data_IF_146338510584
#
_entry.id   IF_146338510584
#
_cell.length_a   1.000
_cell.length_b   1.000
_cell.length_c   1.000
_cell.angle_alpha   90.00
_cell.angle_beta   90.00
_cell.angle_gamma   90.00
#
_symmetry.space_group_name_H-M   'P 1'
#
loop_
_entity.id
_entity.type
_entity.pdbx_description
1 polymer ?
#
# COMPACT_ATOMS: atom_id res chain seq x y z
N UNK A 1 12.63 10.71 -25.83
CA UNK A 1 11.42 11.44 -25.90
C UNK A 1 10.54 13.10 -25.14
N UNK A 2 9.94 14.11 -25.75
CA UNK A 2 9.77 14.86 -24.69
C UNK A 2 8.91 15.03 -24.00
N UNK A 3 8.67 15.52 -22.55
CA UNK A 3 8.20 14.95 -21.47
C UNK A 3 6.27 15.16 -21.45
N UNK A 4 6.06 16.03 -22.50
CA UNK A 4 4.84 16.05 -23.03
C UNK A 4 4.58 14.82 -24.15
N UNK A 5 5.42 14.48 -25.09
CA UNK A 5 4.74 12.92 -25.84
C UNK A 5 4.21 11.82 -24.61
N UNK A 6 5.56 11.82 -23.38
CA UNK A 6 5.66 10.63 -22.43
C UNK A 6 3.94 11.02 -21.98
N UNK A 7 3.72 12.12 -21.99
CA UNK A 7 2.49 12.28 -20.88
C UNK A 7 1.39 11.93 -22.08
N UNK A 8 0.94 12.37 -22.91
CA UNK A 8 0.27 11.93 -24.02
C UNK A 8 0.25 10.18 -24.37
N UNK A 9 1.37 9.85 -24.56
CA UNK A 9 1.01 8.42 -24.85
C UNK A 9 0.92 7.77 -23.09
N UNK A 10 0.88 8.36 -21.68
CA UNK A 10 0.73 7.62 -21.12
C UNK A 10 -1.04 7.67 -20.69
N UNK A 11 -1.42 9.01 -21.16
CA UNK A 11 -2.84 9.08 -20.87
C UNK A 11 -3.77 8.26 -22.79
N UNK A 12 -2.89 8.25 -23.64
CA UNK A 12 -3.74 7.74 -24.51
C UNK A 12 -3.80 6.18 -24.16
N UNK A 13 -2.82 5.55 -23.73
CA UNK A 13 -2.98 4.32 -23.29
C UNK A 13 -3.80 4.02 -22.49
N UNK A 14 -4.00 4.99 -21.07
CA UNK A 14 -4.98 4.82 -20.12
C UNK A 14 -6.40 5.13 -21.14
N UNK A 15 -6.88 5.87 -21.49
CA UNK A 15 -8.01 6.16 -22.31
C UNK A 15 -8.29 5.18 -23.30
N UNK A 16 -7.28 4.53 -24.33
CA UNK A 16 -8.05 3.20 -24.82
C UNK A 16 -7.72 2.14 -24.22
N UNK A 17 -7.40 1.41 -22.61
CA UNK A 17 -7.09 0.06 -22.56
C UNK A 17 -7.88 -0.02 -21.36
N UNK A 18 -7.92 1.12 -20.62
CA UNK A 18 -8.97 1.09 -18.83
C UNK A 18 -10.22 0.81 -19.54
N UNK A 19 -10.84 1.60 -20.27
CA UNK A 19 -12.27 1.49 -20.62
C UNK A 19 -12.57 -0.23 -20.95
N UNK A 20 -11.37 -0.67 -21.89
CA UNK A 20 -11.82 -1.67 -22.40
C UNK A 20 -11.53 -3.21 -21.22
N UNK A 21 -10.69 -3.05 -20.84
CA UNK A 21 -10.63 -3.77 -19.30
C UNK A 21 -11.68 -3.75 -18.33
N UNK A 22 -12.36 -2.55 -18.30
CA UNK A 22 -13.89 -2.61 -17.61
C UNK A 22 -14.93 -3.10 -18.08
N UNK A 23 -14.76 -3.03 -19.71
CA UNK A 23 -15.79 -3.16 -20.27
C UNK A 23 -15.74 -5.57 -20.05
N UNK A 24 -14.83 -5.31 -20.15
CA UNK A 24 -14.53 -6.82 -19.82
C UNK A 24 -14.85 -7.23 -18.65
N UNK A 25 -14.82 -6.40 -17.66
CA UNK A 25 -15.25 -7.21 -16.07
C UNK A 25 -13.52 -7.51 -15.11
N UNK A 26 -12.69 -6.83 -15.87
CA UNK A 26 -11.21 -7.18 -14.93
C UNK A 26 -11.11 -6.40 -14.29
N UNK A 27 -12.25 -5.08 -14.03
CA UNK A 27 -11.72 -3.85 -12.97
C UNK A 27 -10.37 -2.55 -13.88
N UNK A 28 -10.43 -1.44 -12.93
CA UNK A 28 -9.41 -0.46 -14.24
C UNK A 28 -8.32 -0.74 -13.27
N UNK A 29 -7.63 -1.20 -12.30
CA UNK A 29 -6.27 -1.41 -12.25
C UNK A 29 -5.82 -2.16 -13.22
N UNK A 30 -6.72 -2.95 -13.10
CA UNK A 30 -5.78 -4.13 -14.14
C UNK A 30 -5.68 -3.44 -15.64
N UNK A 31 -6.57 -2.44 -16.09
CA UNK A 31 -6.03 -1.95 -17.22
C UNK A 31 -5.05 -0.98 -17.47
N UNK A 32 -4.97 -0.27 -15.97
CA UNK A 32 -3.70 0.68 -15.57
C UNK A 32 -2.46 -0.32 -15.95
N UNK A 33 -2.28 -1.18 -15.53
CA UNK A 33 -1.23 -2.16 -15.30
C UNK A 33 -0.85 -2.55 -16.67
N UNK A 34 -1.40 -2.89 -17.27
CA UNK A 34 -1.93 -3.53 -18.81
C UNK A 34 -1.00 -2.68 -19.97
N UNK A 35 -1.87 -1.35 -19.80
CA UNK A 35 -1.50 -0.20 -20.27
C UNK A 35 -0.08 0.46 -20.34
N UNK A 36 1.21 0.37 -18.88
CA UNK A 36 1.92 0.44 -18.30
C UNK A 36 2.94 -0.65 -19.69
N UNK A 37 2.40 -1.97 -19.08
CA UNK A 37 3.18 -3.36 -19.91
C UNK A 37 3.19 -2.56 -21.48
N UNK A 38 2.19 -2.03 -21.84
CA UNK A 38 2.13 -2.04 -23.54
C UNK A 38 3.41 -0.76 -23.90
N UNK A 39 3.30 0.31 -22.97
CA UNK A 39 4.00 1.51 -23.06
C UNK A 39 5.28 1.21 -22.50
N UNK A 40 5.62 0.82 -21.84
CA UNK A 40 6.65 0.40 -21.53
C UNK A 40 8.16 -0.53 -21.93
N UNK A 41 9.31 -0.26 -21.53
CA UNK A 41 10.51 -0.29 -21.93
C UNK A 41 9.97 -2.16 -22.87
N UNK A 42 9.77 -2.88 -22.18
CA UNK A 42 9.73 -4.04 -22.57
C UNK A 42 8.65 -4.40 -23.76
N UNK A 43 7.68 -3.56 -24.48
CA UNK A 43 7.02 -3.79 -25.61
C UNK A 43 7.29 -2.65 -26.56
N UNK A 44 6.42 -1.38 -26.32
CA UNK A 44 6.59 -0.63 -27.33
C UNK A 44 8.11 0.34 -26.61
N UNK A 45 8.49 0.48 -25.45
CA UNK A 45 9.99 1.55 -25.22
C UNK A 45 9.30 2.98 -25.43
N UNK A 46 7.97 3.31 -25.28
CA UNK A 46 7.55 4.78 -25.36
C UNK A 46 8.60 5.40 -23.78
N UNK A 47 8.32 4.78 -22.22
CA UNK A 47 8.65 5.39 -21.73
C UNK A 47 10.40 4.65 -21.20
N UNK A 48 11.47 5.32 -21.01
CA UNK A 48 12.63 4.37 -20.66
C UNK A 48 13.78 4.50 -18.91
N UNK A 49 12.28 5.17 -18.50
CA UNK A 49 12.91 5.45 -17.17
C UNK A 49 11.21 5.16 -16.22
N UNK A 50 10.73 4.02 -16.18
CA UNK A 50 9.82 3.61 -15.41
C UNK A 50 9.70 4.30 -13.44
N UNK A 51 10.70 4.20 -13.04
CA UNK A 51 11.38 4.56 -11.81
C UNK A 51 10.97 5.93 -11.63
N UNK A 52 11.16 7.23 -12.54
CA UNK A 52 10.72 8.21 -12.04
C UNK A 52 9.39 8.82 -11.92
N UNK A 53 9.17 7.81 -13.57
CA UNK A 53 7.57 7.93 -12.88
C UNK A 53 6.99 7.45 -11.64
N UNK A 54 6.95 6.10 -11.22
CA UNK A 54 6.86 5.42 -10.36
C UNK A 54 6.83 6.11 -9.27
N UNK A 55 7.95 7.34 -8.74
CA UNK A 55 8.35 8.12 -7.44
C UNK A 55 7.09 9.04 -7.37
N UNK A 56 7.03 9.85 -8.64
CA UNK A 56 6.02 10.61 -8.96
C UNK A 56 4.45 10.22 -8.51
N UNK A 57 4.27 8.99 -8.85
CA UNK A 57 2.70 8.40 -8.96
C UNK A 57 2.57 8.10 -7.62
N UNK A 58 3.51 7.41 -6.65
CA UNK A 58 3.63 7.05 -5.32
C UNK A 58 2.73 8.05 -4.33
N UNK A 59 2.72 9.11 -5.00
CA UNK A 59 2.11 10.65 -4.47
C UNK A 59 0.47 9.83 -4.45
N UNK A 60 -0.17 8.92 -5.66
CA UNK A 60 -1.43 8.68 -5.83
C UNK A 60 -2.10 8.12 -5.13
N UNK A 61 -0.96 6.66 -3.98
CA UNK A 61 -0.75 6.22 -2.76
C UNK A 61 -1.68 6.72 -1.72
N UNK A 62 -0.28 7.73 -1.56
CA UNK A 62 0.01 8.64 -0.39
C UNK A 62 -1.75 9.62 -0.14
N UNK A 63 -2.44 10.29 -1.45
CA UNK A 63 -3.25 10.93 -1.70
C UNK A 63 -4.70 9.61 -0.93
N UNK A 64 -4.45 8.53 -1.41
CA UNK A 64 -5.76 7.43 -1.68
C UNK A 64 -5.45 7.07 -0.08
N UNK A 65 -5.22 6.91 0.53
CA UNK A 65 -4.45 6.75 2.10
C UNK A 65 -5.43 8.09 2.82
N UNK A 66 -4.89 9.22 2.48
CA UNK A 66 -5.24 10.26 3.03
C UNK A 66 -7.25 10.11 3.08
N UNK A 67 -7.37 9.89 1.81
CA UNK A 67 -8.98 9.78 1.75
C UNK A 67 -9.72 8.98 2.79
N UNK A 68 -9.11 7.78 2.73
CA UNK A 68 -9.53 6.90 3.45
C UNK A 68 -9.47 7.08 4.88
N UNK A 69 -8.05 7.42 5.30
CA UNK A 69 -8.42 8.45 6.44
C UNK A 69 -9.57 9.08 6.66
N UNK A 70 -10.09 10.85 6.07
CA UNK A 70 -10.95 10.86 6.36
C UNK A 70 -12.22 10.71 6.51
N UNK A 71 -12.66 9.17 5.61
CA UNK A 71 -13.82 8.26 5.79
C UNK A 71 -13.95 7.47 6.97
N UNK A 72 -12.54 7.48 7.46
CA UNK A 72 -12.82 6.51 8.97
C UNK A 72 -13.07 7.40 9.79
N UNK A 73 -14.14 7.64 10.69
CA UNK A 73 -14.60 8.07 12.13
C UNK A 73 -13.55 7.08 13.14
N UNK A 74 -12.87 8.03 13.99
CA UNK A 74 -12.62 7.78 15.45
C UNK A 74 -12.78 6.31 15.55
N UNK A 75 -14.58 6.44 16.07
CA UNK A 75 -15.27 5.74 16.59
C UNK A 75 -14.93 4.05 16.22
N UNK A 76 -14.62 4.25 14.75
CA UNK A 76 -14.82 2.97 13.65
C UNK A 76 -13.48 2.50 13.56
N UNK A 77 -12.61 3.05 13.93
CA UNK A 77 -11.31 2.85 14.06
C UNK A 77 -11.19 1.87 15.63
N UNK A 78 -11.37 2.52 16.57
CA UNK A 78 -11.39 1.98 17.89
C UNK A 78 -12.30 0.77 17.66
N UNK A 79 -13.11 0.63 17.17
CA UNK A 79 -13.92 -0.68 16.80
C UNK A 79 -13.31 -1.41 16.57
N UNK A 80 -12.49 -1.39 15.36
CA UNK A 80 -11.87 -2.21 14.89
C UNK A 80 -10.36 -2.80 15.24
N UNK A 81 -9.63 -2.42 16.19
CA UNK A 81 -9.01 -2.21 16.90
C UNK A 81 -8.69 -3.63 17.12
N UNK A 82 -9.32 -4.78 17.85
CA UNK A 82 -9.43 -5.95 17.76
C UNK A 82 -8.89 -7.08 17.19
N UNK A 83 -9.69 -6.96 15.25
CA UNK A 83 -9.32 -7.20 13.92
C UNK A 83 -8.02 -6.40 13.83
N UNK A 84 -7.21 -5.33 14.04
CA UNK A 84 -6.47 -4.66 13.34
C UNK A 84 -5.13 -5.60 14.39
N UNK A 85 -5.29 -5.54 15.52
CA UNK A 85 -3.96 -6.11 16.50
C UNK A 85 -4.42 -7.82 16.37
N UNK A 86 -5.90 -8.14 16.05
CA UNK A 86 -5.72 -9.85 16.35
C UNK A 86 -5.60 -10.76 15.27
N UNK A 87 -6.29 -10.19 14.13
CA UNK A 87 -6.16 -10.65 12.65
C UNK A 87 -5.67 -10.44 12.01
N UNK A 88 -4.49 -9.19 11.80
CA UNK A 88 -3.46 -8.75 11.39
C UNK A 88 -2.76 -9.63 11.54
N UNK A 89 -1.91 -9.23 12.74
CA UNK A 89 -1.31 -10.49 13.49
C UNK A 89 -1.23 -11.52 13.43
N UNK A 90 -2.52 -12.49 13.33
CA UNK A 90 -2.66 -13.52 12.95
C UNK A 90 -2.20 -13.90 11.12
N UNK A 91 -2.70 -13.04 10.46
CA UNK A 91 -1.94 -12.92 9.45
C UNK A 91 -0.30 -12.92 8.60
N UNK A 92 0.21 -11.82 9.79
CA UNK A 92 1.38 -11.82 9.47
C UNK A 92 2.09 -12.98 9.71
N UNK A 93 1.61 -13.58 10.84
CA UNK A 93 2.70 -14.16 11.52
C UNK A 93 2.18 -15.87 11.02
N UNK A 94 1.23 -15.88 10.23
CA UNK A 94 0.65 -17.55 9.65
C UNK A 94 1.23 -17.77 8.19
N UNK A 95 0.72 -16.22 7.32
CA UNK A 95 1.48 -16.86 6.08
C UNK A 95 2.85 -16.28 6.12
N UNK A 96 3.44 -15.41 6.81
CA UNK A 96 4.74 -15.18 7.30
C UNK A 96 5.25 -16.50 7.44
N UNK A 97 5.43 -17.22 8.45
CA UNK A 97 5.68 -18.47 8.87
C UNK A 97 5.45 -19.69 7.87
N UNK A 98 4.78 -19.45 7.00
CA UNK A 98 4.37 -20.65 5.97
C UNK A 98 5.35 -20.23 4.88
N UNK A 99 5.22 -19.23 4.92
CA UNK A 99 6.36 -18.53 3.36
C UNK A 99 7.95 -18.44 3.77
N UNK A 100 8.11 -18.66 4.67
CA UNK A 100 9.16 -18.42 5.43
C UNK A 100 9.97 -20.12 5.51
N UNK A 101 9.34 -20.78 5.90
CA UNK A 101 9.14 -22.27 6.08
C UNK A 101 9.46 -23.09 4.46
N UNK A 102 8.88 -22.41 3.28
CA UNK A 102 8.48 -22.60 1.99
C UNK A 102 10.62 -21.77 1.33
N UNK A 103 10.52 -20.63 1.95
CA UNK A 103 12.15 -20.34 1.72
C UNK A 103 13.00 -20.90 2.28
N UNK A 104 13.01 -21.71 3.31
CA UNK A 104 13.75 -22.22 3.88
C UNK A 104 14.18 -23.73 3.40
N UNK A 105 12.88 -24.13 2.74
CA UNK A 105 12.97 -25.56 2.07
C UNK A 105 13.98 -25.28 0.67
N UNK A 106 13.80 -24.12 0.29
CA UNK A 106 14.25 -23.59 -0.94
C UNK A 106 15.72 -23.23 -0.59
N UNK A 107 16.48 -23.40 0.66
CA UNK A 107 18.16 -23.75 1.00
C UNK A 107 18.27 -22.40 1.08
N UNK A 108 17.32 -21.28 1.85
CA UNK A 108 17.87 -20.15 2.02
C UNK A 108 18.12 -20.32 3.39
N UNK A 109 18.93 -19.10 3.93
CA UNK A 109 19.52 -19.20 5.43
C UNK A 109 18.55 -19.12 5.80
N UNK A 110 18.53 -19.50 7.80
CA UNK A 110 17.29 -19.17 8.60
C UNK A 110 16.64 -17.54 8.42
N UNK A 111 17.62 -16.96 8.72
CA UNK A 111 17.32 -15.55 8.67
C UNK A 111 16.84 -15.15 7.66
N UNK A 112 17.41 -15.10 6.45
CA UNK A 112 16.60 -14.66 5.21
C UNK A 112 15.63 -15.63 4.71
N UNK A 113 15.33 -16.23 4.87
CA UNK A 113 14.13 -17.82 4.80
C UNK A 113 13.10 -16.19 5.54
N UNK A 114 13.13 -16.00 7.09
CA UNK A 114 12.46 -15.12 8.03
C UNK A 114 11.81 -13.77 7.33
N UNK A 115 12.86 -13.26 6.96
CA UNK A 115 12.93 -12.13 6.32
C UNK A 115 12.20 -12.27 4.98
N UNK A 116 12.30 -12.84 4.11
CA UNK A 116 12.14 -13.15 2.66
C UNK A 116 10.61 -13.56 3.06
N UNK A 117 9.89 -14.81 3.74
CA UNK A 117 8.42 -14.74 4.71
C UNK A 117 7.62 -13.56 4.93
N UNK A 118 8.14 -12.89 6.09
CA UNK A 118 7.72 -12.11 6.46
C UNK A 118 7.18 -10.84 5.29
N UNK A 119 8.22 -10.54 4.72
CA UNK A 119 7.92 -9.69 2.91
C UNK A 119 6.93 -9.90 2.15
N UNK A 120 6.85 -11.47 2.10
CA UNK A 120 6.10 -12.12 0.86
C UNK A 120 4.33 -12.39 1.74
N UNK A 121 5.04 -12.40 2.88
CA UNK A 121 3.19 -12.10 3.45
C UNK A 121 2.52 -10.72 3.46
N UNK A 122 3.60 -9.64 3.84
CA UNK A 122 2.57 -8.39 3.18
C UNK A 122 1.79 -7.98 2.22
N UNK A 123 0.45 -7.13 1.83
CA UNK A 123 -0.13 -7.32 0.87
C UNK A 123 0.00 -5.74 0.64
N UNK A 124 -0.17 -5.40 -0.89
CA UNK A 124 -0.10 -4.01 -1.63
C UNK A 124 -1.60 -3.76 -0.46
N UNK A 125 -1.15 -2.31 0.01
CA UNK A 125 -2.18 -1.75 0.45
C UNK A 125 -2.88 -1.17 -0.96
N UNK A 126 -1.88 -0.76 -1.81
CA UNK A 126 -2.25 0.25 -2.97
C UNK A 126 -3.01 -0.83 -4.25
N UNK A 127 -2.87 -1.87 -3.96
CA UNK A 127 -3.62 -2.68 -5.10
C UNK A 127 -5.01 -2.96 -4.13
N UNK A 128 -5.23 -4.16 -2.90
CA UNK A 128 -6.56 -4.49 -2.38
C UNK A 128 -7.27 -3.13 -2.21
N UNK A 129 -6.65 -2.41 -1.62
CA UNK A 129 -8.20 -0.97 -1.68
C UNK A 129 -8.84 -0.52 -2.84
N UNK A 130 -8.32 -0.40 -3.89
CA UNK A 130 -8.33 -0.01 -4.77
C UNK A 130 -9.63 -0.90 -5.63
N UNK A 131 -9.42 -2.17 -5.32
CA UNK A 131 -9.79 -3.24 -5.71
C UNK A 131 -11.12 -3.71 -5.32
N UNK A 132 -10.98 -3.62 -4.20
CA UNK A 132 -12.29 -3.21 -3.20
C UNK A 132 -13.41 -2.50 -3.15
N UNK A 133 -12.41 -0.96 -2.93
CA UNK A 133 -13.36 0.31 -3.56
C UNK A 133 -14.37 -0.10 -4.99
N UNK A 134 -13.64 -0.21 -5.96
CA UNK A 134 -14.31 -0.74 -7.36
C UNK A 134 -15.21 -1.42 -7.01
N UNK A 135 -15.69 -2.41 -6.47
CA UNK A 135 -16.55 -3.36 -6.26
C UNK A 135 -17.33 -3.04 -5.02
N UNK A 136 -17.32 -1.72 -4.49
CA UNK A 136 -18.37 -1.12 -3.54
C UNK A 136 -18.19 -2.19 -2.30
N UNK A 137 -17.18 -2.95 -2.13
CA UNK A 137 -17.07 -3.92 -1.02
C UNK A 137 -15.99 -3.12 -0.12
N UNK A 138 -15.44 -2.27 0.09
CA UNK A 138 -15.20 -1.78 1.01
C UNK A 138 -15.91 -1.50 2.85
N UNK A 139 -17.13 -1.12 2.63
CA UNK A 139 -18.23 -1.31 4.20
C UNK A 139 -18.83 -2.89 4.23
N UNK A 140 -18.23 -4.04 3.41
CA UNK A 140 -18.37 -5.14 3.68
C UNK A 140 -17.80 -5.71 4.69
N UNK A 141 -18.04 -6.86 5.55
CA UNK A 141 -17.55 -7.19 6.40
C UNK A 141 -15.96 -7.71 6.01
N UNK A 142 -15.87 -8.47 4.93
CA UNK A 142 -14.46 -8.62 4.85
C UNK A 142 -13.98 -7.69 4.37
N UNK A 143 -14.24 -6.85 3.68
CA UNK A 143 -13.77 -5.59 3.15
C UNK A 143 -13.07 -4.60 4.29
N UNK A 144 -13.57 -4.52 5.63
CA UNK A 144 -13.29 -3.78 6.83
C UNK A 144 -12.29 -4.63 7.44
N UNK A 145 -11.87 -6.19 7.50
CA UNK A 145 -11.20 -7.00 7.65
C UNK A 145 -9.84 -6.82 7.06
N UNK A 146 -10.34 -7.15 5.81
CA UNK A 146 -8.82 -7.02 4.73
C UNK A 146 -8.05 -5.50 5.30
N UNK A 147 -8.85 -4.35 5.37
CA UNK A 147 -8.34 -3.04 5.52
C UNK A 147 -7.78 -3.09 7.22
N UNK A 148 -8.51 -3.72 8.08
CA UNK A 148 -7.85 -3.87 9.52
C UNK A 148 -6.55 -4.49 9.35
N UNK A 149 -6.18 -5.74 8.28
CA UNK A 149 -5.13 -6.85 8.32
C UNK A 149 -4.05 -5.81 7.61
N UNK A 150 -4.36 -4.71 6.66
CA UNK A 150 -3.29 -4.03 5.61
C UNK A 150 -2.67 -2.67 6.50
N UNK A 151 -3.97 -2.25 7.43
CA UNK A 151 -3.53 -1.04 8.88
C UNK A 151 -2.50 -1.76 9.49
N UNK A 152 -2.44 -2.74 10.04
CA UNK A 152 -1.70 -3.77 10.89
C UNK A 152 -0.55 -3.78 10.26
N UNK A 153 -0.22 -4.06 8.54
CA UNK A 153 0.92 -4.70 7.80
C UNK A 153 1.73 -3.28 8.28
N UNK A 154 1.11 -2.19 7.71
CA UNK A 154 1.71 -1.28 7.24
C UNK A 154 2.11 -0.22 9.11
N UNK A 155 1.26 -1.12 10.19
CA UNK A 155 2.09 -0.52 11.12
C UNK A 155 3.41 -1.47 11.77
N UNK A 156 3.53 -2.64 11.32
CA UNK A 156 4.26 -3.70 11.57
C UNK A 156 5.57 -3.49 10.93
N UNK A 157 5.19 -2.70 9.52
CA UNK A 157 6.78 -2.29 8.93
C UNK A 157 7.98 -1.96 9.78
N UNK A 158 7.58 -1.01 10.93
CA UNK A 158 8.80 -0.03 11.83
C UNK A 158 9.66 -2.06 12.70
N UNK A 159 8.49 -2.62 12.98
CA UNK A 159 8.84 -3.67 14.05
C UNK A 159 9.98 -4.78 13.38
N UNK A 160 9.28 -4.97 11.72
CA UNK A 160 9.85 -5.59 10.79
C UNK A 160 11.17 -5.25 10.24
N UNK A 161 11.53 -3.76 9.85
CA UNK A 161 12.11 -2.97 9.39
C UNK A 161 13.42 -3.43 11.12
N UNK A 162 13.01 -2.92 11.80
CA UNK A 162 14.48 -3.44 13.21
C UNK A 162 14.99 -4.53 13.48
N UNK A 163 13.53 -5.84 13.17
CA UNK A 163 14.20 -7.61 12.81
C UNK A 163 15.23 -7.09 11.91
N UNK A 164 14.87 -7.19 10.65
CA UNK A 164 15.78 -6.82 9.64
C UNK A 164 16.97 -6.27 9.72
N UNK A 165 17.00 -5.46 10.80
CA UNK A 165 18.32 -4.49 10.98
C UNK A 165 19.11 -5.90 11.94
N UNK A 166 18.63 -6.02 12.90
CA UNK A 166 19.28 -7.32 14.10
C UNK A 166 19.59 -8.14 13.56
N UNK A 167 18.87 -8.90 12.22
CA UNK A 167 19.37 -10.20 11.55
C UNK A 167 20.34 -10.21 10.69
N UNK A 168 19.96 -8.82 10.20
CA UNK A 168 21.22 -8.61 8.86
C UNK A 168 23.09 -8.10 10.12
N UNK A 169 22.68 -7.53 10.91
CA UNK A 169 23.71 -7.18 11.48
C UNK A 169 24.61 -8.28 12.23
N UNK A 170 23.52 -9.35 12.34
CA UNK A 170 23.95 -10.71 13.69
C UNK A 170 24.42 -11.29 11.67
N UNK A 171 24.75 -10.95 10.80
CA UNK A 171 24.79 -11.92 9.72
C UNK A 171 26.13 -11.11 8.94
N UNK A 172 26.38 -10.22 9.34
CA UNK A 172 27.48 -9.12 8.89
C UNK A 172 28.58 -8.29 9.82
N UNK A 173 28.46 -8.68 11.36
CA UNK A 173 29.08 -8.58 11.83
C UNK A 173 29.08 -6.64 12.21
N UNK A 174 28.45 -5.76 11.85
CA UNK A 174 28.70 -4.93 12.04
C UNK A 174 27.20 -4.27 12.87
N UNK A 175 27.69 -3.30 13.84
CA UNK A 175 26.59 -3.37 15.30
C UNK A 175 26.21 -1.83 14.99
N UNK A 176 25.64 -1.19 13.86
CA UNK A 176 25.13 0.22 13.65
C UNK A 176 23.78 -0.02 13.17
N UNK A 177 22.71 -0.89 14.43
CA UNK A 177 21.40 -0.83 14.21
C UNK A 177 21.34 0.33 14.89
N UNK A 178 21.09 1.34 13.83
CA UNK A 178 19.63 2.88 14.01
C UNK A 178 18.75 2.15 14.86
N UNK A 179 18.63 2.99 16.18
CA UNK A 179 17.67 2.39 16.68
C UNK A 179 16.29 3.05 16.51
N UNK A 180 15.62 2.38 15.27
CA UNK A 180 14.62 3.08 14.93
C UNK A 180 13.17 3.34 16.06
N UNK A 181 13.23 3.10 16.83
CA UNK A 181 12.00 2.54 17.70
C UNK A 181 11.64 4.25 18.49
N UNK A 182 12.35 4.76 19.23
CA UNK A 182 11.73 6.10 19.71
C UNK A 182 11.25 6.99 19.23
N UNK A 183 12.33 7.90 17.89
CA UNK A 183 11.89 9.01 16.90
C UNK A 183 10.65 8.92 16.27
N UNK A 184 10.15 7.35 16.10
CA UNK A 184 8.77 7.26 15.39
C UNK A 184 7.65 7.08 16.28
N UNK A 185 8.06 6.43 17.11
CA UNK A 185 7.02 6.79 18.01
C UNK A 185 6.72 8.09 18.86
N UNK A 186 7.81 8.76 19.34
CA UNK A 186 7.46 10.25 19.57
C UNK A 186 6.84 11.06 18.33
N UNK A 187 7.17 10.49 17.05
CA UNK A 187 6.49 11.36 15.87
C UNK A 187 4.92 11.35 15.66
N UNK A 188 4.71 9.64 15.56
CA UNK A 188 3.27 9.26 15.66
C UNK A 188 2.56 10.07 17.21
N UNK A 189 2.97 10.06 17.92
CA UNK A 189 2.53 10.37 19.52
C UNK A 189 2.29 11.83 18.91
N UNK A 190 3.24 13.12 18.61
CA UNK A 190 3.37 14.40 18.56
C UNK A 190 2.10 14.09 17.35
N UNK A 191 2.22 13.74 16.02
CA UNK A 191 1.02 14.13 15.54
C UNK A 191 -0.35 14.22 15.99
N UNK A 192 -0.90 12.95 16.51
CA UNK A 192 -1.74 12.16 17.40
C UNK A 192 -2.59 13.63 17.89
N UNK A 193 -1.55 14.04 18.79
CA UNK A 193 -2.04 15.29 20.04
C UNK A 193 -1.93 16.27 19.82
N UNK A 194 -0.73 17.05 18.46
CA UNK A 194 -0.75 18.59 18.02
C UNK A 194 -1.62 18.29 16.60
N UNK A 195 -1.24 17.00 15.88
CA UNK A 195 -1.84 17.47 14.57
C UNK A 195 -3.21 18.26 14.77
N UNK A 196 -4.16 17.41 15.21
CA UNK A 196 -5.58 18.03 14.97
C UNK A 196 -5.91 19.87 15.37
N UNK A 197 -5.34 20.53 16.11
CA UNK A 197 -5.63 21.82 16.56
C UNK A 197 -4.32 22.74 15.38
N UNK A 198 -3.43 22.08 15.12
CA UNK A 198 -2.86 22.95 13.82
C UNK A 198 -3.00 22.72 12.85
N UNK A 199 -3.83 21.86 12.29
CA UNK A 199 -4.19 21.71 11.11
C UNK A 199 -5.79 22.16 11.07
N UNK A 200 -6.22 22.27 11.98
CA UNK A 200 -7.54 23.06 12.26
C UNK A 200 -7.80 24.40 12.17
N UNK A 201 -6.52 25.12 12.92
CA UNK A 201 -6.12 26.45 12.61
C UNK A 201 -5.41 26.72 10.94
N UNK A 202 -4.52 25.92 10.43
CA UNK A 202 -4.26 25.66 8.77
C UNK A 202 -5.70 25.90 7.77
N UNK A 203 -6.22 25.20 8.41
CA UNK A 203 -7.70 25.30 7.11
C UNK A 203 -8.62 26.66 7.60
N UNK A 204 -8.85 26.85 8.98
CA UNK A 204 -9.57 27.76 9.19
C UNK A 204 -8.92 29.45 8.46
N UNK A 205 -7.48 29.40 8.97
CA UNK A 205 -6.94 30.18 7.88
C UNK A 205 -7.15 29.97 6.26
N UNK A 206 -6.87 28.86 5.55
CA UNK A 206 -7.21 28.91 4.45
C UNK A 206 -8.55 29.42 4.04
N UNK A 207 -9.74 29.50 4.37
CA UNK A 207 -11.16 29.72 4.49
C UNK A 207 -11.39 31.17 4.48
N UNK A 208 -10.38 31.80 5.26
CA UNK A 208 -10.81 33.04 5.53
C UNK A 208 -9.74 33.94 4.19
N UNK A 209 -9.08 33.51 3.23
CA UNK A 209 -8.93 33.55 2.02
C UNK A 209 -9.48 33.58 1.07
N UNK A 210 -10.54 32.73 1.09
CA UNK A 210 -12.01 32.73 -0.41
C UNK A 210 -11.35 32.37 -1.10
N UNK A 211 -9.90 32.00 -1.12
CA UNK A 211 -9.75 30.74 -2.66
C UNK A 211 -9.78 29.63 -2.36
N UNK A 212 -10.49 28.45 -3.28
CA UNK A 212 -10.67 27.30 -3.59
C UNK A 212 -9.36 26.42 -3.58
N UNK A 213 -8.05 27.55 -4.82
CA UNK A 213 -6.81 27.22 -4.68
C UNK A 213 -5.93 26.71 -3.17
N UNK A 214 -6.13 27.74 -2.74
CA UNK A 214 -5.39 28.00 -1.31
C UNK A 214 -5.93 26.75 -0.25
N UNK A 215 -7.07 26.36 -0.25
CA UNK A 215 -7.45 25.56 0.23
C UNK A 215 -7.26 23.76 -0.28
N UNK A 216 -7.13 23.75 -1.04
CA UNK A 216 -6.57 22.90 -2.04
C UNK A 216 -5.24 22.49 -1.91
N UNK A 217 -4.26 23.72 -1.74
CA UNK A 217 -2.71 23.09 -1.72
C UNK A 217 -2.78 23.39 0.03
N UNK A 218 -3.89 23.90 0.63
CA UNK A 218 -3.43 23.02 1.89
C UNK A 218 -3.40 21.42 2.44
N UNK A 219 -4.80 21.13 2.19
CA UNK A 219 -4.76 20.08 1.90
C UNK A 219 -4.11 19.04 1.51
N UNK A 220 -3.08 19.54 0.29
CA UNK A 220 -1.82 18.65 -0.33
C UNK A 220 -1.00 18.65 0.55
N UNK A 221 -0.94 20.03 1.00
CA UNK A 221 0.76 20.57 1.97
C UNK A 221 0.76 19.47 3.01
N UNK A 222 -0.92 19.53 3.77
CA UNK A 222 -1.11 18.50 4.96
C UNK A 222 -0.89 17.19 4.42
N UNK A 223 -1.58 16.66 3.21
CA UNK A 223 -1.10 15.00 3.41
C UNK A 223 0.48 14.31 2.88
N UNK A 224 0.75 15.40 2.27
CA UNK A 224 2.43 15.14 1.68
C UNK A 224 3.25 15.44 2.88
N UNK A 225 2.94 16.59 3.74
CA UNK A 225 3.65 17.14 4.87
C UNK A 225 4.22 16.18 5.47
N UNK A 226 2.85 15.30 5.80
CA UNK A 226 2.79 14.85 7.30
C UNK A 226 3.35 13.04 6.72
N UNK A 227 3.38 12.97 5.72
CA UNK A 227 3.76 11.87 4.52
C UNK A 227 5.12 11.79 4.85
N UNK A 228 5.54 12.65 4.36
CA UNK A 228 6.78 13.16 5.09
C UNK A 228 7.61 13.11 5.87
N UNK A 229 7.07 13.79 6.81
CA UNK A 229 7.62 13.50 8.52
C UNK A 229 7.61 12.09 8.65
N UNK A 230 6.62 11.25 8.59
CA UNK A 230 6.84 9.87 8.86
C UNK A 230 7.53 9.06 8.51
N UNK A 231 8.33 9.16 7.12
CA UNK A 231 9.34 8.70 6.23
C UNK A 231 10.38 9.49 6.74
N UNK A 232 10.97 10.69 7.23
CA UNK A 232 11.66 10.89 8.00
C UNK A 232 11.97 10.56 9.25
N UNK A 233 11.53 9.70 9.64
CA UNK A 233 11.40 8.87 11.09
C UNK A 233 11.26 7.29 10.67
N UNK A 234 11.31 6.89 9.66
CA UNK A 234 11.56 5.44 9.29
C UNK A 234 10.34 4.83 9.28
N UNK A 235 8.87 5.43 8.71
CA UNK A 235 7.42 5.24 8.54
C UNK A 235 6.98 5.07 7.31
N UNK A 236 6.30 4.23 6.75
CA UNK A 236 5.22 4.70 5.94
C UNK A 236 4.77 6.19 5.23
N UNK A 237 5.14 6.78 4.03
CA UNK A 237 4.34 7.83 3.85
C UNK A 237 2.31 8.00 3.70
N UNK A 238 2.76 6.38 3.36
CA UNK A 238 1.09 5.84 3.61
C UNK A 238 0.49 6.25 4.68
N UNK A 239 1.28 5.40 5.73
CA UNK A 239 0.74 6.19 6.99
C UNK A 239 0.54 7.45 7.61
N UNK A 240 1.33 8.07 7.19
CA UNK A 240 1.70 9.50 7.42
C UNK A 240 -0.03 10.48 7.01
N UNK A 241 -0.06 9.67 5.43
CA UNK A 241 -1.33 10.22 4.61
C UNK A 241 -2.59 10.07 5.36
N UNK A 242 -2.56 8.69 5.98
CA UNK A 242 -3.65 7.98 6.83
C UNK A 242 -4.10 8.57 8.04
N UNK A 243 -2.43 8.77 8.66
CA UNK A 243 -3.05 9.61 9.89
C UNK A 243 -3.46 10.75 9.86
N UNK A 244 -3.38 12.05 8.79
CA UNK A 244 -3.70 12.92 8.72
C UNK A 244 -5.43 13.45 8.34
N UNK A 245 -5.73 12.01 6.95
CA UNK A 245 -7.05 12.27 7.15
C UNK A 245 -7.96 11.75 8.43
N UNK A 246 -7.36 10.76 9.35
CA UNK A 246 -8.28 10.77 10.36
C UNK A 246 -8.36 11.97 11.26
N UNK A 247 -7.04 12.29 11.35
CA UNK A 247 -7.41 13.80 12.66
C UNK A 247 -8.18 14.69 11.64
N UNK A 248 -8.38 14.37 10.42
CA UNK A 248 -9.64 15.51 9.65
C UNK A 248 -10.71 15.09 9.60
N UNK A 249 -11.10 13.67 9.97
CA UNK A 249 -12.13 12.52 9.63
C UNK A 249 -13.60 13.32 10.27
N UNK A 250 -13.35 14.11 11.62
CA UNK A 250 -14.69 14.52 12.27
C UNK A 250 -14.65 16.08 11.91
N UNK A 251 -13.52 16.95 10.96
CA UNK A 251 -13.57 18.84 11.27
C UNK A 251 -14.97 18.82 9.77
N UNK A 252 -15.30 20.04 9.98
CA UNK A 252 -16.23 20.37 9.17
C UNK A 252 -15.69 20.71 7.78
N UNK A 253 -14.36 20.03 7.38
CA UNK A 253 -13.55 20.25 6.20
C UNK A 253 -13.71 19.13 5.19
N UNK A 254 -13.95 17.96 5.84
CA UNK A 254 -14.02 16.62 5.43
C UNK A 254 -14.67 16.32 4.08
N UNK A 255 -15.93 16.74 3.74
CA UNK A 255 -16.36 16.55 2.26
C UNK A 255 -15.47 17.63 1.51
N UNK A 256 -15.27 18.56 2.01
CA UNK A 256 -14.25 19.85 0.55
C UNK A 256 -12.74 19.18 0.86
N UNK A 257 -12.15 18.79 1.62
CA UNK A 257 -11.05 17.85 1.59
C UNK A 257 -10.90 16.57 0.16
N UNK A 258 -12.18 16.01 0.65
CA UNK A 258 -12.05 15.23 -0.06
C UNK A 258 -12.27 15.38 -2.05
N UNK A 259 -13.36 16.03 -2.11
CA UNK A 259 -13.78 16.86 -3.06
C UNK A 259 -12.00 17.65 -3.68
N UNK A 260 -11.71 17.74 -3.05
CA UNK A 260 -10.22 18.85 -3.44
C UNK A 260 -9.24 17.98 -3.82
N UNK A 261 -9.24 16.06 -3.15
CA UNK A 261 -8.24 15.63 -3.64
C UNK A 261 -8.23 14.49 -4.27
N UNK A 262 -9.91 14.25 -4.15
CA UNK A 262 -10.07 13.33 -5.69
C UNK A 262 -9.39 13.32 -6.31
N UNK A 263 -9.40 14.47 -7.27
CA UNK A 263 -9.09 14.39 -8.97
C UNK A 263 -7.74 13.85 -8.84
N UNK A 264 -6.92 14.79 -8.17
CA UNK A 264 -5.29 14.09 -7.84
C UNK A 264 -4.91 12.64 -7.60
N UNK A 265 -5.78 11.96 -6.50
CA UNK A 265 -5.28 10.74 -6.16
C UNK A 265 -6.07 10.16 -7.05
N UNK A 266 -7.36 9.81 -7.99
CA UNK A 266 -7.29 8.74 -9.05
C UNK A 266 -6.65 9.14 -10.39
N UNK A 267 -5.95 10.64 -10.86
CA UNK A 267 -5.30 10.15 -11.94
C UNK A 267 -3.85 10.01 -11.56
N UNK A 268 -3.29 10.12 -10.51
CA UNK A 268 -1.99 9.63 -9.73
C UNK A 268 -1.67 8.36 -9.72
N UNK A 269 -2.97 7.82 -9.20
CA UNK A 269 -3.27 6.18 -8.56
C UNK A 269 -3.24 5.40 -9.93
N UNK A 270 -3.50 6.03 -11.09
CA UNK A 270 -4.04 5.45 -12.40
C UNK A 270 -2.36 5.08 -13.08
N UNK A 271 -1.86 6.78 -13.12
CA UNK A 271 -0.56 6.73 -13.50
C UNK A 271 0.63 5.53 -12.17
N UNK A 272 0.35 5.47 -11.42
CA UNK A 272 1.13 4.83 -10.29
C UNK A 272 1.23 3.38 -11.13
N UNK A 273 -0.01 2.96 -11.45
CA UNK A 273 -0.24 1.37 -11.45
C UNK A 273 0.07 1.05 -13.28
N UNK A 274 0.39 2.43 -13.90
CA UNK A 274 0.93 2.33 -15.23
C UNK A 274 2.32 2.12 -15.00
N UNK A 275 3.18 3.17 -13.77
CA UNK A 275 4.65 2.86 -13.92
C UNK A 275 4.58 1.41 -13.27
N UNK A 276 3.92 0.87 -12.20
CA UNK A 276 4.14 -0.63 -11.87
C UNK A 276 4.15 -1.45 -13.12
N UNK A 277 3.18 -1.45 -14.13
CA UNK A 277 3.10 -2.11 -15.46
C UNK A 277 4.18 -1.91 -16.31
N UNK A 278 5.08 -1.27 -16.31
CA UNK A 278 6.36 -0.42 -17.11
C UNK A 278 7.42 -1.43 -16.14
N UNK A 279 7.23 -1.40 -15.18
CA UNK A 279 8.45 -2.06 -14.82
C UNK A 279 8.68 -3.69 -14.62
N UNK A 280 7.57 -4.43 -15.47
CA UNK A 280 7.56 -5.85 -15.89
C UNK A 280 8.82 -6.40 -16.18
N UNK A 281 9.47 -7.43 -16.15
CA UNK A 281 10.43 -7.83 -16.96
C UNK A 281 9.98 -8.85 -17.77
N UNK A 282 9.65 -8.69 -18.82
CA UNK A 282 9.44 -9.43 -19.76
C UNK A 282 10.32 -10.43 -20.48
N UNK A 283 11.47 -10.01 -20.61
CA UNK A 283 12.52 -11.14 -20.89
C UNK A 283 12.80 -11.97 -19.67
N UNK A 284 12.77 -12.07 -18.43
CA UNK A 284 12.76 -12.99 -17.41
C UNK A 284 11.21 -13.95 -17.33
N UNK A 285 9.84 -13.34 -17.82
CA UNK A 285 9.03 -13.99 -18.08
C UNK A 285 9.20 -14.75 -19.03
N UNK A 286 10.10 -14.24 -20.47
CA UNK A 286 10.04 -15.30 -21.45
C UNK A 286 11.06 -16.64 -21.24
N UNK A 287 12.26 -16.31 -20.21
CA UNK A 287 13.22 -17.48 -19.52
C UNK A 287 12.70 -18.80 -19.24
N UNK A 288 11.61 -18.24 -18.27
CA UNK A 288 11.06 -19.08 -17.60
C UNK A 288 9.67 -19.31 -17.01
N UNK A 289 8.61 -19.15 -18.11
CA UNK A 289 7.54 -18.48 -17.83
C UNK A 289 6.29 -19.20 -17.02
N UNK A 290 6.53 -20.67 -17.42
CA UNK A 290 5.80 -21.61 -15.90
C UNK A 290 6.39 -21.70 -14.77
N UNK A 291 7.89 -21.65 -14.34
CA UNK A 291 8.55 -21.45 -13.44
C UNK A 291 7.92 -20.10 -12.33
N UNK A 292 8.12 -19.06 -12.74
CA UNK A 292 7.68 -18.14 -12.03
C UNK A 292 5.73 -17.61 -12.34
N UNK A 293 5.24 -18.41 -13.15
CA UNK A 293 4.20 -18.36 -12.78
C UNK A 293 3.53 -19.48 -11.64
N UNK A 294 4.31 -20.56 -11.89
CA UNK A 294 4.19 -21.29 -10.93
C UNK A 294 4.30 -21.06 -9.31
N UNK A 295 5.55 -20.24 -9.52
CA UNK A 295 6.16 -19.24 -7.76
C UNK A 295 5.18 -18.40 -7.52
N UNK A 296 4.79 -17.71 -8.33
CA UNK A 296 3.73 -16.64 -8.36
C UNK A 296 2.54 -17.07 -7.59
N UNK A 297 1.68 -18.24 -8.36
CA UNK A 297 0.31 -19.03 -7.92
C UNK A 297 1.10 -19.65 -6.32
N UNK A 298 2.26 -20.13 -6.38
CA UNK A 298 2.36 -20.98 -5.35
C UNK A 298 2.04 -20.19 -3.99
N UNK A 299 3.23 -19.01 -4.04
CA UNK A 299 2.88 -17.69 -3.21
C UNK A 299 1.10 -17.36 -2.29
N UNK A 300 0.31 -17.07 -4.19
CA UNK A 300 -0.99 -16.60 -3.68
C UNK A 300 -1.71 -17.55 -2.74
N UNK A 301 -1.72 -19.00 -3.56
CA UNK A 301 -2.30 -20.59 -3.30
C UNK A 301 -1.88 -20.27 -1.41
N UNK A 302 -0.68 -20.35 -1.11
CA UNK A 302 0.06 -20.36 0.26
C UNK A 302 -0.70 -19.53 1.42
N UNK A 303 -0.40 -18.15 0.60
CA UNK A 303 -1.28 -17.41 1.83
C UNK A 303 -2.64 -17.43 1.77
N UNK A 304 -3.74 -17.61 0.52
CA UNK A 304 -5.11 -18.09 0.94
C UNK A 304 -5.40 -19.19 1.54
N UNK A 305 -4.40 -20.22 1.04
CA UNK A 305 -4.96 -21.36 1.98
C UNK A 305 -5.04 -21.02 3.40
N UNK A 306 -3.45 -20.82 3.81
CA UNK A 306 -3.05 -20.76 5.12
C UNK A 306 -4.06 -19.37 5.92
N UNK A 307 -4.24 -18.50 5.44
CA UNK A 307 -4.67 -17.47 6.32
C UNK A 307 -6.15 -18.16 5.97
N UNK A 308 -6.66 -18.68 5.14
CA UNK A 308 -8.69 -19.16 5.36
C UNK A 308 -8.72 -19.92 6.08
N UNK A 309 -7.28 -21.38 6.32
CA UNK A 309 -7.14 -22.41 7.91
C UNK A 309 -6.96 -21.08 8.92
N UNK A 310 -6.57 -20.11 9.35
CA UNK A 310 -6.15 -19.77 10.23
C UNK A 310 -7.27 -19.40 10.71
N UNK A 311 -8.48 -18.54 10.13
CA UNK A 311 -9.54 -17.72 10.08
C UNK A 311 -10.86 -18.98 10.59
N UNK A 312 -10.82 -19.87 9.75
CA UNK A 312 -11.45 -21.04 9.78
C UNK A 312 -11.02 -21.64 11.13
N UNK A 313 -10.08 -22.31 11.88
CA UNK A 313 -9.90 -23.09 12.42
C UNK A 313 -9.45 -22.16 13.87
N UNK A 314 -8.40 -21.36 13.97
CA UNK A 314 -7.86 -20.67 15.45
C UNK A 314 -8.99 -19.40 15.69
N UNK A 315 -9.36 -19.27 14.96
CA UNK A 315 -10.74 -17.89 15.23
C UNK A 315 -12.55 -18.43 15.10
N UNK A 316 -12.53 -19.79 14.45
CA UNK A 316 -13.82 -20.30 14.18
C UNK A 316 -15.00 -18.80 13.15
N UNK A 317 -13.89 -18.51 12.46
CA UNK A 317 -14.82 -17.03 11.65
C UNK A 317 -15.44 -18.38 10.68
N UNK A 318 -17.19 -17.48 10.04
CA UNK A 318 -17.60 -18.25 9.33
C UNK A 318 -16.91 -17.92 7.43
N UNK A 319 -17.59 -19.06 6.93
CA UNK A 319 -16.74 -19.59 5.64
C UNK A 319 -16.93 -18.20 4.95
N UNK A 320 -18.62 -17.44 5.00
CA UNK A 320 -19.02 -16.06 4.31
C UNK A 320 -17.65 -15.06 4.18
N UNK A 321 -17.34 -15.26 5.51
CA UNK A 321 -16.21 -13.97 5.74
C UNK A 321 -14.81 -14.40 5.14
N UNK A 322 -14.38 -15.25 5.87
CA UNK A 322 -13.13 -16.42 6.07
C UNK A 322 -12.82 -16.05 4.11
N UNK A 323 -13.46 -16.86 3.54
CA UNK A 323 -12.79 -16.66 2.18
C UNK A 323 -12.61 -15.34 1.26
N UNK A 324 -13.50 -14.77 1.05
CA UNK A 324 -13.35 -13.63 0.38
C UNK A 324 -11.96 -12.53 1.33
N UNK A 325 -12.01 -12.55 2.46
CA UNK A 325 -10.76 -12.09 2.96
C UNK A 325 -9.78 -12.89 2.41
N UNK A 326 -9.55 -14.07 2.81
CA UNK A 326 -8.87 -14.68 2.12
C UNK A 326 -7.99 -14.23 1.17
N UNK A 327 -8.99 -14.01 -0.18
CA UNK A 327 -8.77 -13.78 -1.22
C UNK A 327 -8.08 -12.72 -1.62
N UNK A 328 -8.65 -11.71 -0.80
CA UNK A 328 -8.02 -10.27 -1.04
C UNK A 328 -6.86 -10.04 -0.53
N UNK A 329 -6.14 -10.80 1.00
CA UNK A 329 -5.09 -10.66 1.21
C UNK A 329 -4.28 -11.72 0.86
N UNK A 330 -4.63 -12.58 -0.28
CA UNK A 330 -3.43 -13.29 -0.83
C UNK A 330 -2.97 -12.28 -2.09
N UNK A 331 -2.93 -11.36 -2.77
CA UNK A 331 -2.01 -10.85 -3.45
C UNK A 331 -0.98 -9.87 -2.79
N UNK A 332 0.28 -10.18 -3.48
CA UNK A 332 1.81 -9.87 -2.89
C UNK A 332 2.34 -8.09 -3.34
N UNK A 333 2.82 -7.44 -2.86
CA UNK A 333 2.82 -6.12 -2.78
C UNK A 333 3.41 -5.48 -1.49
N UNK A 334 3.53 -3.92 -1.92
CA UNK A 334 3.58 -3.29 -0.83
C UNK A 334 4.90 -3.34 -0.13
N UNK A 335 5.02 -2.90 1.00
CA UNK A 335 6.51 -2.75 1.77
C UNK A 335 7.55 -3.76 1.18
N UNK A 336 7.25 -4.96 0.54
CA UNK A 336 8.40 -5.94 0.58
C UNK A 336 9.60 -5.11 -0.79
N UNK A 337 9.15 -4.25 -1.16
CA UNK A 337 10.22 -3.34 -2.22
C UNK A 337 11.04 -2.79 -1.88
N UNK A 338 11.01 -1.91 -0.40
CA UNK A 338 12.20 -1.71 0.55
C UNK A 338 12.78 -2.85 1.04
N UNK A 339 12.66 -4.13 1.21
CA UNK A 339 13.51 -4.98 1.87
C UNK A 339 13.76 -5.93 1.12
N UNK A 340 13.69 -5.60 -0.18
CA UNK A 340 14.63 -6.43 -1.51
C UNK A 340 15.69 -6.16 -1.51
N UNK A 341 15.90 -4.69 -1.03
CA UNK A 341 17.50 -3.53 -0.99
C UNK A 341 18.51 -4.70 -0.44
N UNK A 342 18.07 -5.84 0.54
CA UNK A 342 18.99 -5.99 1.72
C UNK A 342 19.20 -7.78 1.23
N UNK A 343 18.65 -8.30 0.70
CA UNK A 343 18.90 -9.96 0.24
C UNK A 343 19.67 -9.93 -1.08
#
# INVERSE_FOLDING_TARGET
MTSLATAAALLAAAVLLVPLFKKLGLGSVLGYLFAGVVIGPSVIGVVHEPETILHTAELGVTLLMFIIGLELQRERLWALRRSIFGIGALHLLVCGAALAALAWWANLRPAGALIVGIALAMTSTAFALPALAERGEMDSPHGRETFSVLLFQDLSVIPVLALVGVLGAAAVGDAQTQAIGWPALAAVVGVVLLGRPLLSLMFKFALKCGSHEIFTAAALLTTIGLAWLMTTVGLSSTLGAFLAGVLLADSQFRHELEASIEPFESLLLGLFFMAVGMGVNLDLLKRAPFAMLGLALAILLIKAVMFYLARRFITGAPDRLARPTAIALATVGGPSQHLGFFA
#
